data_IF_525037929932
#
_entry.id   IF_525037929932
#
_cell.length_a   1.000
_cell.length_b   1.000
_cell.length_c   1.000
_cell.angle_alpha   90.00
_cell.angle_beta   90.00
_cell.angle_gamma   90.00
#
_symmetry.space_group_name_H-M   'P 1'
#
loop_
_entity.id
_entity.type
_entity.pdbx_description
1 polymer ?
#
# COMPACT_ATOMS: atom_id res chain seq x y z
N UNK A 1 1.46 -2.17 -36.53
CA UNK A 1 -0.06 -2.71 -37.14
C UNK A 1 -0.48 -4.01 -36.03
N UNK A 2 1.13 -4.83 -35.16
CA UNK A 2 0.92 -5.93 -35.05
C UNK A 2 0.83 -5.78 -33.16
N UNK A 3 0.99 -4.59 -32.83
CA UNK A 3 0.63 -4.01 -31.59
C UNK A 3 -0.74 -3.64 -31.36
N UNK A 4 -1.92 -3.50 -32.56
CA UNK A 4 -3.07 -3.49 -32.84
C UNK A 4 -3.75 -4.36 -32.62
N UNK A 5 -3.07 -5.52 -33.33
CA UNK A 5 -3.47 -7.04 -33.42
C UNK A 5 -3.21 -7.90 -32.41
N UNK A 6 -2.96 -7.49 -31.46
CA UNK A 6 -2.45 -7.75 -30.11
C UNK A 6 -3.07 -7.61 -28.81
N UNK A 7 -3.98 -6.03 -29.11
CA UNK A 7 -4.84 -5.08 -28.33
C UNK A 7 -5.96 -6.06 -27.91
N UNK A 8 -6.99 -5.83 -26.83
CA UNK A 8 -8.14 -6.63 -26.37
C UNK A 8 -8.94 -6.07 -27.39
N UNK A 9 -9.87 -6.67 -27.72
CA UNK A 9 -10.89 -6.26 -28.87
C UNK A 9 -12.36 -6.48 -28.45
N UNK A 10 -13.33 -5.34 -28.63
CA UNK A 10 -14.44 -5.80 -28.34
C UNK A 10 -15.71 -5.61 -29.17
N UNK A 11 -16.54 -6.90 -29.29
CA UNK A 11 -17.61 -6.67 -30.49
C UNK A 11 -18.71 -6.37 -29.82
N UNK A 12 -19.69 -5.47 -29.98
CA UNK A 12 -20.89 -5.21 -29.87
C UNK A 12 -22.27 -5.94 -30.63
N UNK A 13 -22.55 -7.23 -29.64
CA UNK A 13 -23.82 -8.09 -30.36
C UNK A 13 -24.78 -7.12 -30.07
N UNK A 14 -25.76 -7.72 -31.27
CA UNK A 14 -27.46 -6.98 -30.94
C UNK A 14 -28.36 -8.00 -31.71
N UNK A 15 -28.89 -8.08 -30.53
CA UNK A 15 -30.16 -9.54 -31.44
C UNK A 15 -29.89 -10.55 -30.81
N UNK A 16 -29.89 -11.23 -29.54
CA UNK A 16 -29.44 -12.42 -29.06
C UNK A 16 -31.12 -13.30 -29.76
N UNK A 17 -30.81 -14.29 -30.07
CA UNK A 17 -31.80 -15.62 -30.78
C UNK A 17 -32.55 -15.68 -29.43
N UNK A 18 -33.75 -15.84 -29.46
CA UNK A 18 -34.77 -15.90 -28.26
C UNK A 18 -34.64 -17.40 -27.41
N UNK A 19 -33.94 -18.30 -28.68
CA UNK A 19 -33.72 -19.51 -28.57
C UNK A 19 -32.84 -20.18 -27.42
N UNK A 20 -31.67 -19.52 -27.73
CA UNK A 20 -30.18 -19.72 -27.38
C UNK A 20 -30.06 -18.86 -25.91
N UNK A 21 -29.76 -19.78 -24.95
CA UNK A 21 -29.03 -19.45 -23.73
C UNK A 21 -27.82 -18.46 -23.55
N UNK A 22 -27.19 -18.26 -22.56
CA UNK A 22 -25.86 -17.88 -22.01
C UNK A 22 -24.48 -18.40 -22.66
N UNK A 23 -24.45 -19.81 -22.42
CA UNK A 23 -24.09 -20.76 -22.10
C UNK A 23 -23.43 -20.88 -24.01
N UNK A 24 -24.52 -21.23 -24.53
CA UNK A 24 -24.80 -21.32 -26.12
C UNK A 24 -24.07 -20.26 -26.67
N UNK A 25 -24.14 -19.11 -26.70
CA UNK A 25 -23.91 -17.39 -26.89
C UNK A 25 -22.11 -17.60 -26.62
N UNK A 26 -21.54 -17.90 -25.60
CA UNK A 26 -20.03 -18.49 -25.17
C UNK A 26 -19.32 -19.11 -26.15
N UNK A 27 -20.30 -20.33 -26.40
CA UNK A 27 -19.21 -21.22 -26.99
C UNK A 27 -19.37 -21.00 -28.14
N UNK A 28 -20.37 -20.08 -29.05
CA UNK A 28 -20.19 -19.56 -30.32
C UNK A 28 -19.15 -18.62 -30.42
N UNK A 29 -18.66 -18.07 -29.65
CA UNK A 29 -17.53 -17.21 -29.86
C UNK A 29 -16.58 -17.72 -29.35
N UNK A 30 -16.65 -18.34 -28.50
CA UNK A 30 -15.45 -19.08 -27.99
C UNK A 30 -14.67 -19.58 -29.33
N UNK A 31 -15.36 -20.13 -30.21
CA UNK A 31 -14.66 -20.98 -31.21
C UNK A 31 -13.44 -19.86 -32.43
N UNK A 32 -14.00 -18.83 -31.99
CA UNK A 32 -12.58 -17.78 -32.72
C UNK A 32 -11.45 -17.02 -31.69
N UNK A 33 -11.28 -17.43 -30.55
CA UNK A 33 -10.17 -16.72 -29.90
C UNK A 33 -10.54 -16.61 -28.73
N UNK A 34 -9.51 -16.92 -27.95
CA UNK A 34 -9.32 -16.58 -26.45
C UNK A 34 -10.47 -15.49 -25.95
N UNK A 35 -11.38 -15.69 -24.91
CA UNK A 35 -12.23 -14.41 -24.47
C UNK A 35 -11.44 -13.77 -22.97
N UNK A 36 -11.35 -12.69 -22.84
CA UNK A 36 -11.00 -11.87 -21.63
C UNK A 36 -11.82 -12.19 -20.44
N UNK A 37 -11.06 -12.37 -19.56
CA UNK A 37 -12.37 -12.49 -18.32
C UNK A 37 -13.80 -13.18 -18.38
N UNK A 38 -14.41 -12.97 -17.69
CA UNK A 38 -15.74 -13.60 -17.61
C UNK A 38 -16.63 -13.40 -19.89
N UNK A 39 -15.41 -12.77 -20.60
CA UNK A 39 -15.44 -13.28 -21.76
C UNK A 39 -16.94 -12.12 -22.82
N UNK A 40 -18.38 -12.56 -21.64
CA UNK A 40 -18.78 -12.20 -22.56
C UNK A 40 -19.77 -11.29 -21.36
N UNK A 41 -20.09 -10.37 -21.75
CA UNK A 41 -21.20 -9.25 -20.73
C UNK A 41 -22.37 -8.66 -20.91
N UNK A 42 -23.47 -9.48 -20.79
CA UNK A 42 -24.90 -9.27 -21.02
C UNK A 42 -25.37 -8.10 -20.50
N UNK A 43 -26.13 -7.11 -21.22
CA UNK A 43 -26.30 -5.86 -20.95
C UNK A 43 -27.63 -6.18 -19.41
N UNK A 44 -28.47 -5.26 -19.54
CA UNK A 44 -29.61 -5.46 -18.29
C UNK A 44 -30.55 -6.18 -18.65
N UNK A 45 -30.98 -6.83 -18.04
CA UNK A 45 -32.29 -7.86 -17.80
C UNK A 45 -32.98 -7.74 -19.19
N UNK A 46 -33.54 -6.79 -19.85
CA UNK A 46 -34.50 -6.71 -21.02
C UNK A 46 -33.24 -6.42 -22.43
N UNK A 47 -32.07 -5.61 -22.08
CA UNK A 47 -31.56 -5.58 -23.20
C UNK A 47 -30.97 -6.94 -24.55
N UNK A 48 -31.79 -6.68 -25.28
CA UNK A 48 -30.54 -7.18 -26.70
C UNK A 48 -29.88 -7.04 -26.69
N UNK A 49 -28.96 -6.78 -26.00
CA UNK A 49 -27.42 -6.83 -26.46
C UNK A 49 -26.42 -7.04 -25.32
N UNK A 50 -25.31 -7.41 -26.18
CA UNK A 50 -24.56 -7.98 -25.46
C UNK A 50 -22.70 -7.57 -25.78
N UNK A 51 -21.96 -7.84 -24.69
CA UNK A 51 -20.41 -7.63 -25.68
C UNK A 51 -19.73 -8.46 -25.53
N UNK A 52 -18.79 -8.90 -26.38
CA UNK A 52 -17.71 -10.23 -26.17
C UNK A 52 -16.21 -9.37 -26.38
N UNK A 53 -15.66 -9.52 -25.16
CA UNK A 53 -14.44 -9.19 -25.01
C UNK A 53 -13.24 -10.71 -25.07
N UNK A 54 -12.83 -9.79 -26.23
CA UNK A 54 -11.25 -10.96 -26.98
C UNK A 54 -9.75 -10.39 -26.10
N UNK A 55 -9.36 -11.80 -26.40
CA UNK A 55 -7.73 -11.13 -25.50
C UNK A 55 -6.85 -10.25 -26.76
N UNK A 56 -7.11 -11.08 -27.84
CA UNK A 56 -6.88 -10.39 -29.13
C UNK A 56 -7.72 -9.56 -30.08
N UNK A 57 -7.57 -8.75 -30.48
CA UNK A 57 -8.19 -7.65 -31.48
C UNK A 57 -8.34 -8.71 -32.89
N UNK A 58 -7.39 -9.30 -33.48
CA UNK A 58 -7.33 -10.53 -34.44
C UNK A 58 -8.71 -11.29 -34.02
N UNK A 59 -8.56 -11.89 -33.06
CA UNK A 59 -9.81 -12.78 -32.86
C UNK A 59 -11.26 -11.94 -32.91
N UNK A 60 -11.29 -11.15 -32.44
CA UNK A 60 -12.43 -10.11 -32.69
C UNK A 60 -12.67 -9.89 -34.48
N UNK A 61 -11.73 -9.50 -34.99
CA UNK A 61 -12.06 -9.60 -36.39
C UNK A 61 -12.55 -10.71 -36.77
N UNK A 62 -11.89 -11.82 -36.64
CA UNK A 62 -12.37 -13.36 -37.34
C UNK A 62 -13.49 -13.38 -36.99
N UNK A 63 -14.13 -13.39 -35.82
CA UNK A 63 -15.09 -13.37 -35.31
C UNK A 63 -16.30 -12.57 -35.97
N UNK A 64 -16.43 -11.44 -36.21
CA UNK A 64 -17.07 -10.57 -36.64
C UNK A 64 -17.37 -10.49 -38.21
N UNK A 65 -15.77 -11.03 -39.13
CA UNK A 65 -16.19 -11.49 -40.26
C UNK A 65 -17.07 -12.56 -40.58
N UNK A 66 -16.87 -13.42 -39.47
CA UNK A 66 -17.26 -14.82 -39.97
C UNK A 66 -18.72 -14.79 -39.55
N UNK A 67 -19.32 -14.50 -38.82
CA UNK A 67 -20.47 -13.99 -37.70
C UNK A 67 -21.37 -12.76 -39.10
N UNK A 68 -20.99 -11.92 -39.51
CA UNK A 68 -21.37 -10.43 -39.91
C UNK A 68 -22.00 -11.55 -41.28
N UNK A 69 -21.94 -12.18 -41.84
CA UNK A 69 -21.82 -12.84 -43.48
C UNK A 69 -22.72 -13.85 -43.24
N UNK A 70 -23.01 -14.17 -42.17
CA UNK A 70 -23.55 -15.70 -41.68
C UNK A 70 -24.50 -15.95 -43.15
N UNK A 71 -23.80 -16.63 -43.91
CA UNK A 71 -25.23 -16.56 -45.20
C UNK A 71 -25.88 -18.34 -44.79
N UNK A 72 -25.23 -18.67 -43.63
CA UNK A 72 -26.50 -20.51 -43.35
C UNK A 72 -27.44 -19.70 -42.34
N UNK A 73 -27.85 -19.13 -41.84
CA UNK A 73 -29.04 -18.12 -41.33
C UNK A 73 -29.55 -18.81 -39.66
N UNK A 74 -28.49 -19.76 -39.23
CA UNK A 74 -28.50 -20.13 -38.18
C UNK A 74 -28.38 -18.63 -37.04
N UNK A 75 -28.02 -17.87 -37.07
CA UNK A 75 -28.12 -16.81 -36.23
C UNK A 75 -27.78 -15.69 -36.65
N UNK A 76 -28.86 -14.91 -36.45
CA UNK A 76 -29.43 -12.62 -36.83
C UNK A 76 -28.73 -12.22 -35.68
N UNK A 77 -27.34 -12.17 -35.83
CA UNK A 77 -26.19 -11.38 -34.73
C UNK A 77 -26.12 -10.13 -35.69
N UNK A 78 -26.77 -8.93 -35.05
CA UNK A 78 -25.96 -7.76 -35.39
C UNK A 78 -24.86 -7.26 -34.64
N UNK A 79 -23.95 -7.49 -35.29
CA UNK A 79 -22.63 -7.17 -34.88
C UNK A 79 -21.93 -5.84 -35.43
N UNK A 80 -21.13 -5.09 -34.37
CA UNK A 80 -20.45 -3.94 -34.53
C UNK A 80 -19.42 -3.85 -33.56
N UNK A 81 -18.69 -3.08 -33.98
CA UNK A 81 -17.40 -2.95 -33.07
C UNK A 81 -17.79 -1.55 -32.30
N UNK A 82 -16.93 -1.58 -30.60
CA UNK A 82 -16.94 -0.24 -30.19
C UNK A 82 -16.62 0.86 -30.88
N UNK A 83 -16.33 2.30 -30.83
CA UNK A 83 -16.24 3.51 -31.84
C UNK A 83 -14.36 3.63 -31.75
N UNK A 84 -13.61 3.19 -30.62
CA UNK A 84 -12.32 3.17 -30.41
C UNK A 84 -11.83 1.94 -31.53
N UNK A 85 -12.84 0.43 -31.37
CA UNK A 85 -12.59 -0.98 -32.21
C UNK A 85 -12.79 -0.48 -33.32
N UNK A 86 -13.73 0.15 -33.83
CA UNK A 86 -14.02 0.49 -35.21
C UNK A 86 -12.94 1.03 -36.58
N UNK A 87 -12.24 2.19 -35.70
CA UNK A 87 -11.36 2.92 -36.41
C UNK A 87 -9.78 1.87 -36.34
N UNK A 88 -9.89 0.98 -35.12
CA UNK A 88 -8.77 -0.02 -35.09
C UNK A 88 -9.38 -1.09 -36.19
N UNK A 89 -10.29 -1.40 -36.54
CA UNK A 89 -10.55 -2.36 -37.92
C UNK A 89 -10.97 -1.32 -39.03
N UNK A 90 -11.30 -0.36 -39.26
CA UNK A 90 -11.07 0.20 -40.43
C UNK A 90 -9.78 0.76 -40.64
N UNK A 91 -8.75 0.72 -39.89
CA UNK A 91 -6.99 0.78 -40.10
C UNK A 91 -6.32 0.07 -40.59
N UNK A 92 -6.81 -1.36 -39.66
CA UNK A 92 -6.20 -3.15 -40.47
C UNK A 92 -6.71 -3.22 -41.60
N UNK A 93 -8.07 -2.78 -42.07
CA UNK A 93 -9.15 -2.58 -43.45
C UNK A 93 -7.84 -1.61 -44.97
N UNK A 94 -6.90 -0.86 -44.05
CA UNK A 94 -6.25 -0.38 -45.18
C UNK A 94 -6.38 1.30 -45.04
N UNK A 95 -7.97 1.61 -44.64
CA UNK A 95 -8.28 3.25 -44.72
C UNK A 95 -7.60 4.44 -44.20
N UNK A 96 -7.02 4.88 -44.85
CA UNK A 96 -6.08 5.84 -44.74
C UNK A 96 -6.59 6.86 -43.73
N UNK A 97 -7.51 7.29 -43.81
CA UNK A 97 -8.17 8.62 -42.93
C UNK A 97 -8.08 8.15 -41.54
N UNK A 98 -9.02 6.58 -41.13
CA UNK A 98 -8.66 5.43 -39.88
C UNK A 98 -7.27 5.74 -39.03
N UNK A 99 -6.25 5.55 -40.08
CA UNK A 99 -4.58 5.37 -40.08
C UNK A 99 -4.46 7.01 -39.11
N UNK A 100 -4.83 7.91 -39.51
CA UNK A 100 -4.24 9.26 -39.10
C UNK A 100 -5.16 9.46 -37.80
N UNK A 101 -6.67 8.78 -37.70
CA UNK A 101 -6.50 9.03 -36.45
C UNK A 101 -6.49 8.44 -35.35
N UNK A 102 -6.20 7.27 -35.94
CA UNK A 102 -5.66 6.68 -34.86
C UNK A 102 -4.48 6.82 -34.55
N UNK A 103 -3.31 7.15 -35.44
CA UNK A 103 -2.11 8.28 -34.44
C UNK A 103 -2.15 9.03 -33.99
N UNK A 104 -3.05 9.75 -34.09
CA UNK A 104 -3.71 11.25 -33.33
C UNK A 104 -4.16 10.48 -32.29
N UNK A 105 -5.29 9.37 -31.43
CA UNK A 105 -5.65 8.91 -30.34
C UNK A 105 -4.76 8.58 -29.51
N UNK A 106 -3.60 7.93 -30.56
CA UNK A 106 -2.61 6.98 -29.38
C UNK A 106 -1.10 8.21 -29.18
N UNK A 107 -0.90 9.39 -29.72
CA UNK A 107 -0.28 10.27 -29.72
C UNK A 107 -1.07 11.02 -28.26
N UNK A 108 -1.98 11.63 -28.09
CA UNK A 108 -2.92 12.49 -27.19
C UNK A 108 -3.01 11.58 -25.96
N UNK A 109 -2.75 9.82 -26.09
CA UNK A 109 -3.63 9.04 -24.64
C UNK A 109 -1.88 8.79 -24.45
N UNK A 110 -0.87 8.98 -24.85
CA UNK A 110 0.91 9.11 -24.30
C UNK A 110 1.18 10.76 -23.44
N UNK A 111 0.78 11.64 -24.61
CA UNK A 111 0.68 12.98 -23.44
C UNK A 111 -0.69 12.84 -22.44
N UNK A 112 -1.55 12.41 -22.51
CA UNK A 112 -2.19 12.00 -21.13
C UNK A 112 -1.47 11.82 -20.11
N UNK A 113 -0.97 10.57 -20.14
CA UNK A 113 0.29 9.52 -19.52
C UNK A 113 1.53 9.95 -19.04
N UNK A 114 1.98 10.54 -19.85
CA UNK A 114 3.07 11.74 -19.13
C UNK A 114 2.60 12.90 -18.09
N UNK A 115 1.20 13.34 -18.34
CA UNK A 115 1.08 14.05 -17.00
C UNK A 115 0.40 13.50 -16.20
N UNK A 116 -0.14 12.28 -16.05
CA UNK A 116 -0.78 11.73 -15.00
C UNK A 116 0.60 11.17 -14.04
N UNK A 117 1.71 10.94 -14.77
CA UNK A 117 3.01 10.46 -14.17
C UNK A 117 3.37 12.03 -13.28
N UNK A 118 3.54 12.87 -14.06
CA UNK A 118 4.12 14.32 -13.51
C UNK A 118 3.21 14.76 -12.20
N UNK A 119 1.77 14.09 -12.37
CA UNK A 119 0.75 14.68 -11.39
C UNK A 119 0.82 13.81 -9.96
N UNK A 120 1.36 13.01 -10.20
CA UNK A 120 1.36 11.58 -9.13
C UNK A 120 3.10 11.86 -8.47
N UNK A 121 4.13 12.40 -9.42
CA UNK A 121 5.40 12.16 -8.77
C UNK A 121 4.61 14.05 -8.07
N UNK A 122 4.65 14.40 -8.04
CA UNK A 122 4.19 15.85 -7.45
C UNK A 122 3.66 15.90 -6.13
N UNK A 123 2.40 14.76 -6.29
CA UNK A 123 1.71 14.18 -4.98
C UNK A 123 2.43 13.51 -3.84
N UNK A 124 3.33 13.06 -4.77
CA UNK A 124 4.33 12.49 -3.98
C UNK A 124 5.37 13.29 -3.16
N UNK A 125 5.48 14.14 -3.88
CA UNK A 125 6.51 14.97 -3.09
C UNK A 125 5.95 16.01 -2.01
N UNK A 126 4.69 16.14 -2.02
CA UNK A 126 4.06 17.15 -0.91
C UNK A 126 3.74 16.01 0.18
N UNK A 127 3.27 15.02 -0.46
CA UNK A 127 3.08 13.93 1.06
C UNK A 127 4.53 13.81 1.84
N UNK A 128 5.55 13.92 0.79
CA UNK A 128 7.02 13.46 1.96
C UNK A 128 7.43 14.99 2.26
N UNK A 129 7.22 15.99 1.90
CA UNK A 129 7.31 16.86 2.95
C UNK A 129 6.46 17.51 3.67
N UNK A 130 4.74 17.25 3.73
CA UNK A 130 4.10 16.83 4.61
C UNK A 130 4.73 16.25 5.63
N UNK A 131 5.15 14.84 5.38
CA UNK A 131 5.84 13.80 6.47
C UNK A 131 6.91 14.54 7.52
N UNK A 132 7.82 14.98 6.58
CA UNK A 132 8.86 15.65 7.72
C UNK A 132 8.51 17.00 8.44
N UNK A 133 7.70 17.98 7.83
CA UNK A 133 6.76 18.77 8.41
C UNK A 133 6.41 18.29 9.95
N UNK A 134 5.47 17.47 10.01
CA UNK A 134 5.10 16.24 11.09
C UNK A 134 6.33 15.92 12.09
N UNK A 135 6.91 15.39 11.44
CA UNK A 135 8.67 14.99 12.47
C UNK A 135 8.99 16.16 12.89
N UNK A 136 9.52 17.24 12.29
CA UNK A 136 9.66 18.25 13.04
C UNK A 136 8.74 18.75 14.28
N UNK A 137 7.32 19.29 14.44
CA UNK A 137 6.36 19.64 15.09
C UNK A 137 6.60 18.66 16.41
N UNK A 138 6.73 16.94 16.05
CA UNK A 138 6.98 16.30 17.09
C UNK A 138 7.97 16.30 18.01
N UNK A 139 9.48 16.57 17.11
CA UNK A 139 10.66 17.08 17.50
C UNK A 139 10.53 18.29 18.98
N UNK A 140 9.84 19.32 18.13
CA UNK A 140 9.48 20.80 18.82
C UNK A 140 8.68 20.48 19.96
N UNK A 141 7.48 19.75 20.03
CA UNK A 141 7.48 19.38 21.19
C UNK A 141 7.26 18.87 22.03
N UNK A 142 8.89 17.72 21.83
CA UNK A 142 9.11 16.88 22.84
C UNK A 142 10.63 18.00 23.48
N UNK A 143 11.11 18.52 22.99
CA UNK A 143 12.06 19.59 23.63
C UNK A 143 11.50 20.79 24.36
N UNK A 144 10.14 20.77 24.14
CA UNK A 144 9.40 22.01 25.05
C UNK A 144 9.11 21.15 26.49
N UNK A 145 8.38 20.13 26.48
CA UNK A 145 8.05 18.97 27.43
C UNK A 145 9.35 18.59 28.43
N UNK A 146 10.58 18.85 27.46
CA UNK A 146 11.86 18.60 28.60
C UNK A 146 12.28 19.86 29.14
N UNK A 147 12.43 20.67 28.88
CA UNK A 147 12.85 22.13 29.35
C UNK A 147 11.44 22.56 30.62
N UNK A 148 10.60 22.56 30.28
CA UNK A 148 9.25 22.13 31.43
C UNK A 148 9.80 21.44 32.36
N UNK A 149 10.07 20.08 32.64
CA UNK A 149 10.20 19.49 33.09
C UNK A 149 11.79 19.70 34.27
N UNK A 150 12.92 20.13 33.29
CA UNK A 150 13.85 20.98 33.94
C UNK A 150 14.11 22.10 34.56
N UNK A 151 13.02 23.47 33.94
CA UNK A 151 12.32 24.37 34.84
C UNK A 151 11.90 23.83 36.55
N UNK A 152 10.81 23.17 36.38
CA UNK A 152 10.54 22.40 37.54
C UNK A 152 11.57 21.84 38.43
N UNK A 153 12.25 21.09 38.42
CA UNK A 153 13.19 20.02 38.79
C UNK A 153 14.20 21.37 39.90
N UNK A 154 14.69 22.20 38.51
CA UNK A 154 15.39 23.57 39.00
C UNK A 154 14.78 24.56 40.23
N UNK A 155 13.90 24.42 40.79
CA UNK A 155 12.85 24.84 41.35
C UNK A 155 12.46 24.42 42.56
N UNK A 156 12.70 23.11 42.58
CA UNK A 156 12.16 22.08 43.78
C UNK A 156 13.60 22.15 44.32
N UNK A 157 14.41 22.27 43.97
CA UNK A 157 16.03 21.48 45.01
C UNK A 157 16.66 23.37 45.42
N UNK A 158 16.19 24.34 45.02
CA UNK A 158 16.22 26.00 46.02
C UNK A 158 15.66 25.73 47.11
N UNK A 159 15.76 24.66 47.99
CA UNK A 159 15.41 25.20 49.63
C UNK A 159 16.41 24.80 50.74
N UNK A 160 16.42 25.99 51.13
CA UNK A 160 17.88 26.23 52.07
C UNK A 160 18.02 25.01 53.06
N UNK A 161 19.35 24.81 53.21
CA UNK A 161 19.81 23.93 54.04
C UNK A 161 20.72 24.97 55.64
N UNK A 162 20.23 24.65 56.52
CA UNK A 162 20.70 25.45 57.49
C UNK A 162 21.84 24.72 57.35
N UNK A 163 22.95 26.26 57.74
CA UNK A 163 24.60 25.75 58.00
C UNK A 163 25.16 24.97 59.51
N UNK A 164 24.99 23.84 59.75
CA UNK A 164 25.56 22.69 60.59
C UNK A 164 27.28 23.23 61.37
N UNK A 165 26.86 23.57 62.60
CA UNK A 165 27.99 24.32 63.37
C UNK A 165 29.45 23.23 63.63
N UNK A 166 30.41 23.95 63.53
CA UNK A 166 31.83 22.86 63.46
C UNK A 166 31.76 21.79 64.87
N UNK A 167 30.96 21.80 65.74
CA UNK A 167 31.06 20.64 66.71
C UNK A 167 30.50 19.66 66.29
N UNK A 168 29.44 19.93 65.28
CA UNK A 168 28.96 18.65 64.81
C UNK A 168 29.53 18.02 64.07
N UNK A 169 29.90 18.34 62.97
CA UNK A 169 31.00 17.95 62.73
C UNK A 169 31.78 17.29 62.88
N UNK A 170 32.98 17.40 63.94
CA UNK A 170 33.80 16.80 64.57
C UNK A 170 33.11 15.65 65.08
N UNK A 171 32.31 15.67 65.94
CA UNK A 171 31.70 14.59 66.64
C UNK A 171 31.02 13.50 65.27
N UNK A 172 30.76 14.01 64.30
CA UNK A 172 30.28 13.10 63.21
C UNK A 172 31.58 11.94 62.97
N UNK A 173 32.82 12.73 62.60
CA UNK A 173 34.04 12.77 62.23
C UNK A 173 34.45 11.71 63.36
N UNK A 174 34.58 12.04 64.51
CA UNK A 174 35.05 10.94 65.71
C UNK A 174 34.39 9.56 65.90
N UNK A 175 33.01 10.02 66.00
CA UNK A 175 32.11 8.74 65.50
C UNK A 175 31.90 7.75 64.65
N UNK A 176 31.95 8.41 63.38
CA UNK A 176 32.63 7.15 62.12
C UNK A 176 34.56 6.61 62.23
N UNK A 177 35.40 7.78 62.96
CA UNK A 177 36.27 6.63 63.18
C UNK A 177 36.28 5.38 63.98
N UNK A 178 35.70 5.61 65.24
CA UNK A 178 35.19 4.98 66.30
C UNK A 178 34.11 3.74 65.39
N UNK A 179 33.70 3.52 65.02
CA UNK A 179 32.71 2.68 64.37
C UNK A 179 33.36 1.99 62.98
N UNK A 180 34.49 2.50 62.10
CA UNK A 180 35.48 1.89 61.25
C UNK A 180 36.25 1.02 62.27
N UNK A 181 36.79 1.14 63.13
CA UNK A 181 38.09 0.99 64.27
C UNK A 181 37.65 -0.49 64.64
N UNK A 182 36.40 -0.66 65.25
CA UNK A 182 35.55 -1.71 66.51
C UNK A 182 34.81 -2.73 65.82
N UNK A 183 34.57 -2.68 64.14
CA UNK A 183 33.69 -4.13 63.35
C UNK A 183 34.56 -5.14 63.09
N UNK A 184 34.93 -6.26 63.83
CA UNK A 184 36.06 -7.38 63.65
C UNK A 184 34.57 -8.40 63.75
N UNK A 185 33.89 -8.99 62.73
CA UNK A 185 33.00 -9.59 62.56
C UNK A 185 33.50 -11.32 62.48
N UNK A 186 33.00 -12.20 63.66
CA UNK A 186 33.34 -13.61 63.85
C UNK A 186 32.43 -13.89 62.45
N UNK A 187 32.65 -15.11 61.87
CA UNK A 187 31.93 -15.65 60.88
C UNK A 187 32.20 -17.17 61.34
N UNK A 188 30.59 -17.70 61.53
CA UNK A 188 30.69 -18.73 62.24
C UNK A 188 30.07 -19.84 60.94
N UNK A 189 31.06 -20.92 60.32
CA UNK A 189 30.78 -21.59 59.41
C UNK A 189 30.10 -23.11 59.75
N UNK A 190 29.17 -23.51 59.24
CA UNK A 190 28.49 -25.31 59.84
C UNK A 190 28.45 -25.73 58.28
N UNK A 191 29.27 -26.58 57.72
CA UNK A 191 29.50 -27.20 56.79
C UNK A 191 28.38 -27.98 56.47
N UNK A 192 27.05 -28.51 57.52
CA UNK A 192 25.91 -29.44 57.18
C UNK A 192 24.60 -28.58 56.94
N UNK A 193 24.75 -27.38 57.40
CA UNK A 193 23.62 -26.29 57.32
C UNK A 193 23.41 -25.12 56.93
N UNK A 194 23.92 -25.04 55.11
CA UNK A 194 24.56 -23.75 54.60
C UNK A 194 23.70 -22.70 54.67
N UNK A 195 22.69 -22.57 54.97
CA UNK A 195 21.61 -21.59 55.32
C UNK A 195 21.94 -20.92 56.11
N UNK A 196 21.92 -21.14 57.59
CA UNK A 196 22.55 -20.67 58.82
C UNK A 196 23.57 -20.17 59.17
N UNK A 197 25.01 -19.98 58.21
CA UNK A 197 25.51 -19.15 58.26
C UNK A 197 25.64 -17.61 58.67
N UNK A 198 25.80 -17.13 59.62
CA UNK A 198 26.23 -15.71 60.05
C UNK A 198 27.15 -15.24 60.45
N UNK A 199 27.26 -14.12 60.24
CA UNK A 199 28.01 -12.97 61.24
C UNK A 199 27.89 -12.60 62.51
N UNK A 200 28.41 -13.05 63.46
CA UNK A 200 28.26 -12.07 64.63
C UNK A 200 29.54 -10.87 64.90
N UNK A 201 28.92 -9.45 65.13
CA UNK A 201 29.94 -8.77 64.96
C UNK A 201 30.67 -8.81 66.91
N UNK A 202 31.64 -9.43 66.81
CA UNK A 202 32.17 -9.08 68.23
C UNK A 202 33.44 -8.05 68.37
N UNK A 203 32.99 -6.96 69.63
CA UNK A 203 33.15 -5.60 70.19
C UNK A 203 34.51 -5.94 71.02
N UNK A 204 35.16 -6.16 70.96
CA UNK A 204 36.77 -5.95 71.70
C UNK A 204 36.18 -5.81 73.56
N UNK A 205 36.24 -6.53 74.47
CA UNK A 205 36.26 -6.01 75.64
C UNK A 205 37.51 -4.95 76.30
#
# INVERSE_FOLDING_TARGET
MNEILNSNGIIICKNIPIDKNRFEITEIFSKYGPLLGEGIHFGKKNSNMFYVKYVFFKDAIKAYESLKDDKTGEYDFRLSFSKNDEIKYRAVKGNRKAVEELKYIYRNNEQIKVNDGMTNELLNEINEQNTEMLKKKKKEKEMEKKKDKSFILNLLTKIYEPQESEQSARLKADLKNYLSLNCLCVYHFDENNKHDNYLTPTFPK
#
